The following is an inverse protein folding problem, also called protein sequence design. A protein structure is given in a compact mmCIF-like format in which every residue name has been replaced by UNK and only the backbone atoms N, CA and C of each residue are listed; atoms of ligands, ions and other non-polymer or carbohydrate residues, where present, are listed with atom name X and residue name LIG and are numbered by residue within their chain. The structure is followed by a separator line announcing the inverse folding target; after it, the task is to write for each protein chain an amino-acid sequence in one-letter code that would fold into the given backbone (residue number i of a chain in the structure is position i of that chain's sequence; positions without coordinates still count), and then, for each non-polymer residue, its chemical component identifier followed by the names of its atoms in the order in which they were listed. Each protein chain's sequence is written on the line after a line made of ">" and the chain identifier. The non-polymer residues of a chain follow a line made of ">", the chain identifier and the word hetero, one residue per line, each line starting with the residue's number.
data_IF_290476395766
#
_entry.id   IF_290476395766
#
_cell.length_a   1.000
_cell.length_b   1.000
_cell.length_c   1.000
_cell.angle_alpha   90.00
_cell.angle_beta   90.00
_cell.angle_gamma   90.00
#
_symmetry.space_group_name_H-M   'P 1'
#
loop_
_entity.id
_entity.type
_entity.pdbx_description
1 polymer ?
#
# COMPACT_ATOMS: atom_id res chain seq x y z
N UNK A 1 15.66 -15.47 -10.93
CA UNK A 1 14.86 -14.39 -11.59
C UNK A 1 15.33 -13.10 -10.20
N UNK A 2 16.05 -11.50 -10.94
CA UNK A 2 16.18 -11.11 -10.30
C UNK A 2 14.75 -10.52 -9.73
N UNK A 3 14.82 -10.10 -8.40
CA UNK A 3 13.40 -9.92 -7.77
C UNK A 3 12.99 -7.64 -8.42
N UNK A 4 12.37 -8.38 -9.30
CA UNK A 4 12.07 -6.57 -10.35
C UNK A 4 11.77 -5.76 -8.94
N UNK A 5 11.92 -4.40 -8.68
CA UNK A 5 11.32 -3.19 -7.75
C UNK A 5 9.99 -2.95 -7.67
N UNK A 6 9.26 -2.76 -6.65
CA UNK A 6 7.98 -3.13 -6.40
C UNK A 6 7.44 -1.96 -7.48
N UNK A 7 8.26 -0.23 -7.80
CA UNK A 7 7.81 0.53 -8.39
C UNK A 7 8.15 0.15 -10.22
N UNK A 8 8.94 -0.67 -10.43
CA UNK A 8 8.91 -1.08 -11.76
C UNK A 8 7.33 -2.35 -12.48
N UNK A 9 7.04 -2.59 -11.06
CA UNK A 9 6.01 -3.78 -11.45
C UNK A 9 5.05 -3.06 -11.29
N UNK A 10 4.72 -1.47 -10.58
CA UNK A 10 3.15 -0.92 -11.00
C UNK A 10 3.59 0.04 -12.02
N UNK A 11 4.90 0.51 -12.61
CA UNK A 11 4.63 1.38 -13.97
C UNK A 11 4.31 0.26 -15.23
N UNK A 12 4.40 -0.90 -14.90
CA UNK A 12 3.76 -2.04 -16.20
C UNK A 12 2.40 -1.74 -16.49
N UNK A 13 1.86 -1.21 -15.21
CA UNK A 13 0.11 -0.60 -14.97
C UNK A 13 -0.21 0.63 -16.32
N UNK A 14 1.17 1.59 -16.26
CA UNK A 14 0.73 2.66 -16.52
C UNK A 14 0.44 2.81 -18.23
N UNK A 15 1.20 1.90 -18.39
CA UNK A 15 0.64 2.08 -20.14
C UNK A 15 1.85 3.20 -20.70
N UNK A 16 1.25 4.20 -21.64
CA UNK A 16 1.71 5.53 -21.91
C UNK A 16 1.83 6.47 -20.97
N UNK A 17 1.19 6.19 -19.92
CA UNK A 17 0.89 7.56 -18.74
C UNK A 17 2.28 7.25 -18.13
N UNK A 18 2.98 6.18 -18.26
CA UNK A 18 4.58 5.77 -17.40
C UNK A 18 5.28 7.67 -17.64
N UNK A 19 5.07 8.63 -18.74
CA UNK A 19 5.99 9.62 -18.98
C UNK A 19 5.85 10.14 -17.56
N UNK A 20 4.59 10.18 -17.29
CA UNK A 20 3.56 11.64 -16.32
C UNK A 20 4.19 11.23 -14.97
N UNK A 21 4.25 9.78 -14.76
CA UNK A 21 5.07 9.87 -13.69
C UNK A 21 6.52 9.97 -13.35
N UNK A 22 7.36 9.92 -14.22
CA UNK A 22 8.75 10.73 -14.54
C UNK A 22 8.77 11.88 -14.27
N UNK A 23 8.09 12.45 -15.34
CA UNK A 23 7.68 13.61 -15.21
C UNK A 23 7.03 14.66 -14.09
N UNK A 24 6.46 14.18 -13.43
CA UNK A 24 6.12 14.29 -12.09
C UNK A 24 7.33 14.47 -11.10
N UNK A 25 8.34 13.51 -10.98
CA UNK A 25 9.39 13.49 -10.16
C UNK A 25 10.44 14.48 -10.32
N UNK A 26 10.73 15.05 -12.21
CA UNK A 26 11.74 16.28 -12.15
C UNK A 26 11.24 17.32 -11.54
N UNK A 27 9.73 16.94 -12.23
CA UNK A 27 9.09 18.74 -11.37
C UNK A 27 9.11 19.02 -10.23
N UNK A 28 8.99 18.10 -9.21
CA UNK A 28 8.83 18.07 -8.07
C UNK A 28 10.27 18.60 -7.36
N UNK A 29 10.79 17.62 -7.69
CA UNK A 29 12.57 18.01 -7.44
C UNK A 29 13.18 19.44 -8.17
N UNK A 30 12.30 20.48 -9.59
CA UNK A 30 12.56 21.18 -9.68
C UNK A 30 12.02 21.91 -8.67
N UNK A 31 10.63 22.24 -8.15
CA UNK A 31 10.01 22.97 -7.69
C UNK A 31 10.76 23.31 -6.13
N UNK A 32 11.59 21.82 -5.59
CA UNK A 32 12.02 21.69 -3.96
C UNK A 32 13.35 22.80 -4.14
N UNK A 33 13.96 22.88 -5.72
CA UNK A 33 15.28 23.66 -5.95
C UNK A 33 14.22 24.89 -5.80
N UNK A 34 14.01 25.66 -6.65
CA UNK A 34 13.21 27.08 -7.33
C UNK A 34 12.56 26.98 -5.32
N UNK A 35 12.00 26.38 -4.41
CA UNK A 35 11.85 26.68 -3.12
C UNK A 35 12.63 27.34 -2.19
N UNK A 36 14.24 27.08 -2.63
CA UNK A 36 15.18 27.22 -1.80
C UNK A 36 15.79 28.76 -2.28
N UNK A 37 15.55 29.02 -3.96
CA UNK A 37 16.10 30.35 -4.07
C UNK A 37 15.22 31.75 -3.24
N UNK A 38 14.41 31.93 -2.66
CA UNK A 38 13.71 33.00 -1.95
C UNK A 38 14.68 33.12 -0.53
N UNK A 39 14.91 31.87 -0.25
CA UNK A 39 16.40 31.95 0.77
C UNK A 39 17.83 32.82 0.54
N UNK A 40 17.58 33.19 -0.55
CA UNK A 40 19.30 33.59 -1.33
C UNK A 40 18.73 35.13 -1.70
N UNK A 41 17.31 35.48 -1.42
CA UNK A 41 16.92 36.72 -1.79
C UNK A 41 16.72 37.36 -0.32
N UNK A 42 16.11 36.39 0.55
CA UNK A 42 16.16 36.69 1.90
C UNK A 42 17.59 37.17 2.85
N UNK A 43 18.43 36.48 2.45
CA UNK A 43 19.76 36.84 3.19
C UNK A 43 20.30 38.02 2.02
N UNK A 44 19.84 38.22 0.33
CA UNK A 44 20.37 39.76 -0.11
C UNK A 44 19.63 41.06 0.66
N UNK A 45 18.73 40.61 0.94
CA UNK A 45 18.14 41.38 1.90
C UNK A 45 18.20 41.81 3.24
N UNK A 46 18.46 40.98 3.76
CA UNK A 46 19.54 40.76 5.09
C UNK A 46 20.78 41.65 5.19
N UNK A 47 21.66 41.34 4.08
CA UNK A 47 22.77 41.83 3.75
C UNK A 47 22.87 43.57 3.33
N UNK A 48 21.82 44.13 2.56
CA UNK A 48 21.45 45.04 2.47
C UNK A 48 21.10 46.35 3.31
N UNK A 49 19.79 45.57 4.16
CA UNK A 49 19.43 46.10 5.71
C UNK A 49 20.81 46.62 6.64
N UNK A 50 21.30 45.17 6.58
CA UNK A 50 22.78 45.37 8.03
C UNK A 50 23.48 46.50 7.50
N UNK A 51 24.06 46.51 6.49
CA UNK A 51 25.17 47.53 5.51
C UNK A 51 24.28 48.99 5.75
N UNK A 52 23.12 48.75 5.12
CA UNK A 52 22.68 50.16 5.38
C UNK A 52 21.76 51.18 6.93
N UNK A 53 22.08 50.14 7.93
CA UNK A 53 22.10 50.72 8.91
C UNK A 53 23.22 51.85 9.40
N UNK A 54 22.79 53.37 10.00
CA UNK A 54 21.27 53.08 10.67
C UNK A 54 20.24 54.42 9.56
N UNK A 55 21.07 54.29 8.56
CA UNK A 55 19.99 54.68 6.95
C UNK A 55 18.99 53.90 6.44
N UNK A 56 18.20 53.16 6.81
CA UNK A 56 17.77 52.36 6.55
C UNK A 56 17.07 52.36 4.52
N UNK A 57 16.47 53.86 4.25
CA UNK A 57 16.37 54.53 3.45
C UNK A 57 17.48 53.84 1.97
N UNK A 58 18.33 53.67 2.64
CA UNK A 58 19.32 53.55 1.66
C UNK A 58 19.66 52.03 0.41
N UNK A 59 18.92 51.35 1.36
CA UNK A 59 18.82 49.70 1.00
C UNK A 59 17.77 49.58 0.13
N UNK A 60 18.15 50.50 -1.31
CA UNK A 60 17.09 50.36 -2.32
C UNK A 60 17.35 49.03 -3.12
N UNK A 61 17.57 47.93 -3.19
CA UNK A 61 17.67 46.89 -3.43
C UNK A 61 16.48 46.01 -2.39
N UNK A 62 16.16 46.10 -1.78
CA UNK A 62 15.62 45.70 -0.88
C UNK A 62 13.76 45.11 -1.37
N UNK A 63 13.33 46.20 -1.79
CA UNK A 63 11.67 46.27 -2.59
C UNK A 63 11.85 44.85 -3.71
N UNK A 64 12.98 44.91 -4.63
CA UNK A 64 13.47 44.54 -5.68
C UNK A 64 13.72 42.96 -4.85
N UNK A 65 14.37 43.10 -4.02
CA UNK A 65 14.70 41.32 -3.75
C UNK A 65 13.60 40.52 -3.10
N UNK A 66 12.42 41.42 -2.29
CA UNK A 66 11.36 40.98 -1.94
C UNK A 66 10.22 40.31 -3.03
N UNK A 67 10.41 41.19 -3.97
CA UNK A 67 9.58 41.11 -5.29
C UNK A 67 9.74 39.80 -5.63
N UNK A 68 11.21 39.30 -6.23
CA UNK A 68 11.91 38.02 -6.58
C UNK A 68 11.54 37.23 -5.60
N UNK A 69 11.87 37.21 -4.39
CA UNK A 69 11.71 35.99 -3.35
C UNK A 69 10.28 35.40 -3.44
N UNK A 70 9.28 36.05 -3.76
CA UNK A 70 7.74 35.99 -3.63
C UNK A 70 7.78 35.46 -5.07
N UNK A 71 8.24 36.06 -6.21
CA UNK A 71 8.12 35.14 -7.76
C UNK A 71 8.48 34.03 -7.72
N UNK A 72 9.73 33.76 -7.15
CA UNK A 72 10.39 32.22 -6.93
C UNK A 72 9.50 31.55 -6.07
N UNK A 73 9.15 32.02 -4.86
CA UNK A 73 7.73 30.93 -4.31
C UNK A 73 6.87 30.78 -4.73
N UNK A 74 6.01 31.52 -5.47
CA UNK A 74 5.05 31.39 -6.07
C UNK A 74 4.67 30.27 -7.44
N UNK A 75 6.13 30.73 -8.43
CA UNK A 75 6.76 30.07 -9.72
C UNK A 75 6.92 28.28 -8.96
N UNK A 76 7.03 28.18 -7.58
CA UNK A 76 7.99 26.90 -6.71
C UNK A 76 6.62 25.84 -6.90
N UNK A 77 5.80 26.51 -6.32
CA UNK A 77 4.25 26.38 -6.31
C UNK A 77 3.59 25.76 -7.11
N UNK A 78 3.73 27.00 -8.16
CA UNK A 78 2.98 26.22 -9.48
C UNK A 78 3.83 25.04 -10.00
N UNK A 79 5.10 24.87 -10.27
CA UNK A 79 5.73 24.00 -10.92
C UNK A 79 5.50 22.73 -10.24
N UNK A 80 5.41 22.91 -8.45
CA UNK A 80 4.60 21.47 -7.53
C UNK A 80 3.66 21.20 -8.15
N UNK A 81 2.60 22.02 -8.05
CA UNK A 81 1.22 21.79 -8.61
C UNK A 81 1.14 20.89 -10.05
N UNK A 82 1.57 21.52 -10.70
CA UNK A 82 2.40 20.65 -11.96
C UNK A 82 2.49 19.29 -12.43
N UNK A 83 3.73 19.17 -11.16
CA UNK A 83 4.20 17.95 -10.60
C UNK A 83 3.09 17.38 -10.41
N UNK A 84 2.16 17.61 -9.74
CA UNK A 84 1.08 16.84 -8.79
C UNK A 84 0.32 16.27 -9.52
N UNK A 85 -0.08 17.20 -10.50
CA UNK A 85 -1.14 16.86 -11.80
C UNK A 85 -0.61 15.56 -12.98
N UNK A 86 0.60 15.90 -12.79
CA UNK A 86 1.18 14.67 -13.54
C UNK A 86 1.23 13.41 -12.89
N UNK A 87 1.60 13.24 -11.49
CA UNK A 87 1.44 12.17 -10.53
C UNK A 87 0.21 11.95 -10.71
N UNK A 88 -0.83 12.22 -9.99
CA UNK A 88 -2.12 11.82 -9.93
C UNK A 88 -2.71 11.04 -11.11
N UNK A 89 -2.71 11.91 -12.55
CA UNK A 89 -3.03 11.68 -13.77
C UNK A 89 -2.48 10.49 -14.07
N UNK A 90 -0.86 10.02 -14.00
CA UNK A 90 -0.54 8.31 -13.78
C UNK A 90 -1.29 7.45 -12.99
N UNK A 91 -1.00 7.81 -11.40
CA UNK A 91 -1.72 6.91 -10.45
C UNK A 91 -3.17 6.36 -11.05
N UNK A 92 -3.60 7.14 -11.27
CA UNK A 92 -5.52 7.06 -11.10
C UNK A 92 -5.65 6.39 -12.09
N UNK A 93 -4.68 6.24 -13.41
CA UNK A 93 -4.49 5.10 -14.43
C UNK A 93 -4.17 4.08 -13.88
N UNK A 94 -3.08 3.93 -13.52
CA UNK A 94 -2.02 2.53 -12.84
C UNK A 94 -3.15 2.20 -11.86
N UNK A 95 -3.58 2.64 -10.71
CA UNK A 95 -4.89 2.12 -10.22
C UNK A 95 -6.29 1.68 -10.79
N UNK A 96 -6.35 2.39 -12.30
CA UNK A 96 -7.36 1.41 -12.87
C UNK A 96 -7.19 0.42 -13.53
N UNK A 97 -6.25 0.51 -14.34
CA UNK A 97 -5.54 -0.73 -14.86
C UNK A 97 -5.34 -1.98 -13.95
N UNK A 98 -4.90 -1.58 -12.81
CA UNK A 98 -4.28 -2.70 -11.95
C UNK A 98 -5.78 -3.13 -11.68
N UNK A 99 -7.05 -2.61 -10.94
CA UNK A 99 -8.49 -3.08 -10.73
C UNK A 99 -8.61 -4.07 -11.60
N UNK A 100 -8.50 -3.48 -12.86
CA UNK A 100 -8.96 -4.04 -14.26
C UNK A 100 -8.10 -4.97 -14.18
N UNK A 101 -7.08 -5.36 -14.59
CA UNK A 101 -6.43 -6.62 -14.44
C UNK A 101 -6.72 -7.96 -13.56
N UNK A 102 -6.92 -7.48 -12.27
CA UNK A 102 -7.75 -8.28 -10.61
C UNK A 102 -8.67 -8.62 -11.25
N UNK A 103 -9.97 -7.93 -11.79
CA UNK A 103 -10.89 -8.54 -12.48
C UNK A 103 -11.11 -9.08 -13.40
N UNK A 104 -10.46 -8.98 -13.99
CA UNK A 104 -10.31 -10.09 -15.71
C UNK A 104 -9.92 -11.30 -14.94
N UNK A 105 -8.52 -11.00 -14.39
CA UNK A 105 -7.99 -12.39 -13.70
C UNK A 105 -9.00 -13.37 -12.47
N UNK A 106 -9.81 -12.52 -12.02
CA UNK A 106 -10.95 -13.39 -11.09
C UNK A 106 -11.69 -13.81 -12.08
N UNK A 107 -12.13 -13.28 -13.00
CA UNK A 107 -13.33 -13.50 -13.94
C UNK A 107 -12.68 -15.50 -14.67
N UNK A 108 -11.63 -15.27 -14.66
CA UNK A 108 -10.88 -16.34 -14.81
C UNK A 108 -10.73 -17.80 -14.11
N UNK A 109 -10.88 -17.53 -12.94
CA UNK A 109 -10.77 -18.32 -11.72
C UNK A 109 -11.35 -19.38 -11.51
N UNK A 110 -11.53 -20.33 -10.84
CA UNK A 110 -12.58 -21.65 -10.49
C UNK A 110 -13.67 -20.71 -9.41
N UNK A 111 -14.77 -21.18 -9.84
CA UNK A 111 -15.70 -20.99 -8.41
C UNK A 111 -15.05 -20.70 -7.05
N UNK A 112 -14.94 -21.83 -7.09
CA UNK A 112 -14.59 -22.41 -5.62
C UNK A 112 -13.45 -21.64 -5.06
N UNK A 113 -12.34 -21.47 -6.19
CA UNK A 113 -11.40 -20.62 -5.67
C UNK A 113 -11.69 -19.11 -5.21
N UNK A 114 -12.48 -18.72 -5.87
CA UNK A 114 -13.30 -17.47 -5.67
C UNK A 114 -14.13 -17.58 -3.97
N UNK A 115 -14.71 -18.47 -4.21
CA UNK A 115 -15.45 -18.81 -2.35
C UNK A 115 -14.32 -19.10 -1.27
N UNK A 116 -13.35 -19.91 -1.84
CA UNK A 116 -12.33 -19.67 -0.52
C UNK A 116 -11.18 -18.28 -0.21
N UNK A 117 -11.29 -17.54 -1.27
CA UNK A 117 -11.24 -16.04 -1.28
C UNK A 117 -12.25 -15.12 -0.63
N UNK A 118 -13.37 -15.78 -0.55
CA UNK A 118 -14.53 -14.72 0.13
C UNK A 118 -14.60 -13.03 -0.72
N UNK A 119 -16.04 -13.07 -1.04
CA UNK A 119 -16.33 -11.80 -1.47
C UNK A 119 -15.84 -10.39 -0.67
N UNK A 120 -15.77 -10.27 0.31
CA UNK A 120 -15.15 -9.28 1.26
C UNK A 120 -13.86 -9.39 0.98
N UNK A 121 -13.29 -10.25 1.19
CA UNK A 121 -11.60 -10.12 0.84
C UNK A 121 -10.97 -9.64 -0.71
N UNK A 122 -11.64 -10.12 -1.60
CA UNK A 122 -11.85 -9.99 -3.03
C UNK A 122 -11.22 -8.48 -2.91
N UNK A 123 -13.38 -8.14 -2.09
CA UNK A 123 -13.32 -6.28 -2.83
C UNK A 123 -12.55 -5.51 -2.33
N UNK A 124 -11.77 -6.21 -0.93
CA UNK A 124 -11.01 -5.51 -0.29
C UNK A 124 -9.44 -5.29 -0.97
N UNK A 125 -8.84 -6.58 -1.46
CA UNK A 125 -7.48 -6.26 -2.41
C UNK A 125 -8.01 -5.33 -3.73
N UNK A 126 -9.25 -5.40 -3.88
CA UNK A 126 -9.67 -4.98 -5.54
C UNK A 126 -9.33 -3.45 -4.90
N UNK A 127 -10.27 -2.97 -4.00
CA UNK A 127 -10.52 -1.67 -3.71
C UNK A 127 -9.44 -0.78 -2.85
N UNK A 128 -8.58 -1.59 -1.88
CA UNK A 128 -7.92 -1.06 -0.90
C UNK A 128 -6.28 -1.20 -1.34
N UNK A 129 -6.14 -2.07 -2.32
CA UNK A 129 -4.44 -2.42 -2.55
C UNK A 129 -4.45 -1.48 -3.76
N UNK A 130 -5.15 -1.20 -4.82
CA UNK A 130 -5.15 -0.39 -5.80
C UNK A 130 -4.94 0.92 -5.08
N UNK A 131 -5.95 1.50 -4.35
CA UNK A 131 -5.93 2.86 -3.44
C UNK A 131 -4.59 3.07 -3.12
N UNK A 132 -3.62 2.01 -2.14
CA UNK A 132 -2.91 1.80 -1.56
C UNK A 132 -1.69 1.98 -2.46
N UNK A 133 -1.56 1.22 -3.71
CA UNK A 133 -0.68 1.76 -5.37
C UNK A 133 -0.75 3.50 -5.71
N UNK A 134 -2.01 3.37 -5.61
CA UNK A 134 -2.28 5.60 -6.10
C UNK A 134 -1.81 6.09 -5.74
N UNK A 135 -1.86 6.07 -3.86
CA UNK A 135 -1.33 6.71 -2.74
C UNK A 135 -0.20 6.99 -2.81
N UNK A 136 0.93 5.95 -3.25
CA UNK A 136 2.09 5.64 -3.28
C UNK A 136 2.68 6.86 -4.68
N UNK A 137 2.13 6.42 -5.54
CA UNK A 137 2.45 6.37 -6.81
C UNK A 137 2.67 8.46 -6.95
N UNK A 138 1.15 8.81 -6.56
CA UNK A 138 0.47 10.38 -6.54
C UNK A 138 1.32 11.15 -5.92
N UNK A 139 0.90 10.99 -4.50
CA UNK A 139 1.95 11.70 -3.30
C UNK A 139 3.57 11.36 -2.62
N UNK A 140 3.65 9.42 -2.49
CA UNK A 140 5.01 9.69 -1.58
C UNK A 140 5.79 9.12 -2.80
N UNK A 141 6.36 9.52 -3.98
CA UNK A 141 7.34 9.23 -4.39
C UNK A 141 7.43 10.73 -5.32
N UNK A 142 6.42 11.64 -5.70
CA UNK A 142 7.29 12.94 -5.52
C UNK A 142 7.56 13.78 -4.57
N UNK A 143 7.16 13.18 -3.38
CA UNK A 143 7.70 13.76 -2.11
C UNK A 143 9.21 13.31 -1.87
N UNK A 144 9.30 12.42 -2.08
CA UNK A 144 10.63 11.72 -2.19
C UNK A 144 11.83 12.28 -3.19
N UNK A 145 10.90 12.48 -4.49
CA UNK A 145 12.57 13.17 -5.28
C UNK A 145 12.32 14.42 -4.59
N UNK A 146 10.66 15.20 -4.05
CA UNK A 146 11.25 16.40 -3.65
C UNK A 146 11.97 16.49 -2.14
N UNK A 147 11.79 15.80 -1.06
CA UNK A 147 12.79 15.97 -0.78
C UNK A 147 14.35 15.30 -0.44
N UNK A 148 14.50 14.08 -1.82
CA UNK A 148 16.17 14.58 -1.70
C UNK A 148 16.55 15.60 -2.82
N UNK A 149 15.79 16.20 -3.79
CA UNK A 149 16.34 17.70 -4.43
C UNK A 149 16.39 18.85 -2.89
N UNK A 150 15.41 18.75 -2.10
CA UNK A 150 15.36 20.00 -1.28
C UNK A 150 16.75 19.43 -0.56
N UNK A 151 17.44 18.13 0.12
CA UNK A 151 18.61 17.80 0.92
C UNK A 151 19.56 18.45 0.05
N UNK A 152 19.61 18.30 -1.23
CA UNK A 152 20.67 18.29 -1.96
C UNK A 152 20.88 19.45 -2.08
N UNK A 153 20.12 20.12 -2.46
CA UNK A 153 19.84 21.54 -2.61
C UNK A 153 20.62 22.82 -1.35
N UNK A 154 19.93 22.14 0.11
CA UNK A 154 20.16 22.89 1.46
C UNK A 154 21.58 22.51 2.02
N UNK A 155 22.33 21.30 1.50
CA UNK A 155 24.03 21.10 1.71
C UNK A 155 24.52 21.63 0.61
N UNK A 156 24.43 21.97 -0.94
CA UNK A 156 25.01 22.81 -1.24
C UNK A 156 24.62 24.71 -1.07
N UNK A 157 23.49 24.82 -1.05
CA UNK A 157 23.66 26.22 0.08
C UNK A 157 24.48 26.47 1.46
N UNK A 158 24.42 25.18 2.29
CA UNK A 158 25.18 25.61 3.69
C UNK A 158 26.60 25.26 3.52
N UNK A 159 27.19 24.45 2.46
CA UNK A 159 28.86 24.66 2.28
C UNK A 159 29.08 26.31 1.09
N UNK A 160 27.72 26.65 0.37
CA UNK A 160 28.31 27.70 0.02
C UNK A 160 28.59 29.14 0.63
N UNK A 161 27.44 29.06 1.66
CA UNK A 161 27.41 30.29 2.04
C UNK A 161 28.89 30.52 3.60
N UNK A 162 28.70 29.41 3.97
CA UNK A 162 29.44 29.50 5.30
C UNK A 162 29.77 28.08 5.54
N UNK A 163 31.32 27.63 4.63
CA UNK A 163 31.44 26.15 4.71
C UNK A 163 31.32 25.80 6.57
N UNK A 164 31.92 26.13 7.08
CA UNK A 164 32.45 26.34 8.79
C UNK A 164 31.11 26.20 9.26
N UNK A 165 30.44 27.08 9.18
CA UNK A 165 28.59 26.77 9.95
C UNK A 165 28.18 25.60 8.96
N UNK A 166 28.37 25.84 7.66
CA UNK A 166 27.42 24.00 7.06
C UNK A 166 28.42 22.95 7.97
N UNK A 167 29.62 22.88 7.94
CA UNK A 167 29.96 21.49 8.59
C UNK A 167 29.70 21.63 10.20
N UNK A 168 29.41 22.26 10.52
CA UNK A 168 28.91 23.08 12.14
C UNK A 168 27.16 22.46 12.33
N UNK A 169 26.55 22.66 11.84
CA UNK A 169 25.10 22.33 12.05
C UNK A 169 25.21 20.72 11.03
N UNK A 170 25.51 20.17 9.85
CA UNK A 170 26.15 18.48 9.95
C UNK A 170 25.94 17.79 10.93
N UNK A 171 27.00 18.39 12.35
CA UNK A 171 27.10 17.34 13.41
C UNK A 171 25.70 17.02 14.13
N UNK A 172 24.73 17.92 14.54
CA UNK A 172 23.57 17.27 15.18
C UNK A 172 22.62 16.17 13.98
N UNK A 173 22.83 16.71 12.48
CA UNK A 173 21.92 16.24 11.37
C UNK A 173 22.97 14.49 11.83
N UNK A 174 24.10 14.09 12.02
CA UNK A 174 24.71 13.23 11.95
C UNK A 174 24.31 12.30 13.16
N UNK A 175 24.13 13.06 14.13
CA UNK A 175 23.46 12.53 15.50
C UNK A 175 22.57 12.09 15.54
N UNK A 176 21.34 12.98 14.81
CA UNK A 176 19.79 12.59 14.29
C UNK A 176 20.02 11.34 13.38
N UNK A 177 20.42 11.36 12.13
CA UNK A 177 20.58 10.18 11.53
C UNK A 177 21.16 8.76 12.35
N UNK A 178 22.45 8.78 13.14
CA UNK A 178 22.62 7.88 14.21
C UNK A 178 21.68 7.12 14.71
N UNK A 179 20.59 7.80 15.56
CA UNK A 179 19.97 7.93 16.87
C UNK A 179 18.39 7.41 15.59
N UNK A 180 17.92 7.81 14.36
CA UNK A 180 17.24 6.50 13.60
C UNK A 180 17.53 5.85 13.05
N UNK A 181 19.18 5.13 13.16
CA UNK A 181 20.02 4.01 12.41
C UNK A 181 19.17 3.29 13.10
N UNK A 182 19.27 3.46 14.74
CA UNK A 182 18.98 2.73 15.78
C UNK A 182 17.20 1.99 15.36
N UNK A 183 16.30 3.02 15.01
CA UNK A 183 14.98 2.49 14.88
C UNK A 183 14.90 1.47 13.81
N UNK A 184 15.70 1.29 12.35
CA UNK A 184 15.69 0.31 12.07
C UNK A 184 16.22 -0.93 12.18
N UNK A 185 16.59 -1.63 13.48
CA UNK A 185 16.86 -2.66 14.05
C UNK A 185 16.08 -3.89 13.64
N UNK A 186 16.27 -5.07 13.76
CA UNK A 186 15.46 -6.42 13.43
C UNK A 186 14.59 -6.51 14.70
N UNK A 187 15.51 -5.96 16.13
CA UNK A 187 14.54 -6.15 17.31
C UNK A 187 13.25 -5.19 17.13
N UNK A 188 13.31 -4.27 16.63
CA UNK A 188 12.54 -3.11 16.57
C UNK A 188 11.20 -3.41 15.59
N UNK A 189 11.93 -3.93 14.42
CA UNK A 189 10.80 -4.79 13.80
C UNK A 189 10.04 -6.03 13.69
N UNK A 190 10.33 -6.82 14.79
CA UNK A 190 9.79 -7.78 15.08
C UNK A 190 8.83 -7.67 15.65
N UNK A 191 9.01 -6.55 17.06
CA UNK A 191 8.05 -5.74 17.97
C UNK A 191 7.02 -4.86 17.18
N UNK A 192 7.43 -4.64 15.53
CA UNK A 192 6.37 -3.85 15.09
C UNK A 192 5.41 -4.96 14.38
N UNK A 193 6.01 -5.90 14.00
CA UNK A 193 5.58 -7.11 13.41
C UNK A 193 4.24 -7.51 14.59
N UNK A 194 4.81 -8.30 15.58
CA UNK A 194 4.01 -8.28 16.63
C UNK A 194 2.53 -7.28 17.06
N UNK A 195 3.05 -5.72 17.37
CA UNK A 195 2.35 -5.18 17.43
C UNK A 195 1.02 -5.27 16.36
N UNK A 196 1.71 -4.88 14.77
CA UNK A 196 0.28 -5.22 13.77
C UNK A 196 -0.17 -6.78 13.89
N UNK A 197 0.48 -7.57 14.36
CA UNK A 197 -0.77 -8.71 14.37
C UNK A 197 -1.56 -8.69 15.56
N UNK A 198 -1.23 -8.77 16.45
CA UNK A 198 -1.88 -7.75 18.30
C UNK A 198 -3.15 -7.23 17.87
N UNK A 199 -2.49 -6.25 16.74
CA UNK A 199 -4.03 -4.97 16.29
C UNK A 199 -4.83 -6.00 15.13
N UNK A 200 -4.46 -6.89 14.25
CA UNK A 200 -5.21 -7.63 13.39
C UNK A 200 -6.44 -8.34 14.15
N UNK A 201 -5.81 -9.48 15.04
CA UNK A 201 -6.35 -10.23 16.46
C UNK A 201 -7.11 -9.39 16.91
N UNK A 202 -7.31 -8.68 17.57
CA UNK A 202 -8.12 -7.24 18.12
C UNK A 202 -9.42 -7.16 17.23
N UNK A 203 -9.00 -6.45 16.06
CA UNK A 203 -9.97 -5.88 14.98
C UNK A 203 -10.69 -7.33 14.62
N UNK A 204 -10.21 -8.51 14.43
CA UNK A 204 -10.47 -9.89 13.99
C UNK A 204 -11.79 -10.19 15.13
N UNK A 205 -11.21 -10.09 16.71
CA UNK A 205 -12.03 -10.65 17.31
C UNK A 205 -13.24 -9.49 17.93
N UNK A 206 -13.18 -8.13 17.38
CA UNK A 206 -14.10 -6.80 17.55
C UNK A 206 -15.28 -7.78 16.56
N UNK A 207 -14.75 -7.54 15.43
CA UNK A 207 -15.59 -8.32 14.74
C UNK A 207 -16.65 -9.35 14.89
N UNK A 208 -16.27 -10.53 15.34
CA UNK A 208 -16.88 -11.60 15.73
C UNK A 208 -17.56 -11.56 17.03
N UNK A 209 -17.48 -10.38 17.80
CA UNK A 209 -17.83 -9.93 18.92
C UNK A 209 -19.15 -9.15 18.64
N UNK A 210 -19.29 -8.38 17.76
CA UNK A 210 -20.22 -7.60 17.06
C UNK A 210 -21.23 -8.67 16.54
N UNK A 211 -20.66 -9.52 15.58
CA UNK A 211 -21.41 -10.43 15.19
C UNK A 211 -22.08 -11.31 15.95
N UNK A 212 -21.72 -11.86 17.18
CA UNK A 212 -22.63 -12.70 17.99
C UNK A 212 -23.29 -12.24 19.69
N UNK A 213 -23.43 -10.53 19.29
CA UNK A 213 -24.27 -9.62 20.14
C UNK A 213 -25.90 -10.17 20.21
N UNK A 214 -26.17 -10.45 19.03
CA UNK A 214 -27.44 -11.77 18.94
C UNK A 214 -27.45 -12.43 19.71
N UNK A 215 -26.83 -13.45 19.65
CA UNK A 215 -26.22 -14.68 19.99
C UNK A 215 -26.44 -14.27 21.56
N UNK A 216 -25.65 -13.67 22.13
CA UNK A 216 -24.70 -13.38 23.97
C UNK A 216 -26.19 -12.94 24.01
N UNK A 217 -27.31 -12.37 23.47
CA UNK A 217 -28.38 -11.16 24.68
C UNK A 217 -29.76 -12.12 24.15
N UNK A 218 -29.64 -13.41 23.50
CA UNK A 218 -30.49 -14.39 23.47
C UNK A 218 -30.38 -15.22 24.35
N UNK A 219 -29.40 -15.57 25.01
CA UNK A 219 -28.96 -17.00 26.16
C UNK A 219 -28.48 -16.32 26.68
N UNK A 220 -28.54 -14.70 27.32
CA UNK A 220 -28.12 -14.19 28.72
C UNK A 220 -26.64 -14.22 29.09
N UNK A 221 -25.51 -14.53 28.01
CA UNK A 221 -24.37 -14.97 28.48
C UNK A 221 -23.23 -13.92 27.51
N UNK A 222 -23.05 -12.75 28.65
CA UNK A 222 -22.50 -11.62 28.71
C UNK A 222 -20.90 -11.72 28.96
N UNK A 223 -20.29 -12.66 29.75
CA UNK A 223 -19.14 -12.65 30.07
C UNK A 223 -18.04 -13.20 29.34
N UNK A 224 -18.72 -14.27 28.52
CA UNK A 224 -17.44 -15.35 27.91
C UNK A 224 -17.37 -14.48 26.96
N UNK A 225 -17.43 -13.96 25.67
CA UNK A 225 -17.66 -13.56 24.71
C UNK A 225 -17.09 -12.05 25.06
N UNK A 226 -17.06 -11.50 25.53
CA UNK A 226 -16.53 -9.84 26.19
C UNK A 226 -14.89 -10.73 26.89
N UNK A 227 -14.59 -11.68 27.79
CA UNK A 227 -13.83 -12.23 28.34
C UNK A 227 -12.82 -12.83 27.24
N UNK A 228 -12.98 -12.80 25.86
CA UNK A 228 -12.06 -13.14 25.12
C UNK A 228 -11.28 -11.97 24.17
N UNK A 229 -12.43 -11.22 23.39
CA UNK A 229 -11.89 -9.62 23.29
C UNK A 229 -11.07 -8.82 24.16
N UNK A 230 -11.49 -8.88 25.35
CA UNK A 230 -10.81 -8.36 26.45
C UNK A 230 -9.55 -8.44 26.20
N UNK A 231 -9.30 -9.79 26.60
CA UNK A 231 -7.95 -10.81 26.34
C UNK A 231 -7.38 -10.28 24.85
N UNK A 232 -7.97 -9.61 23.77
CA UNK A 232 -7.19 -9.30 22.67
C UNK A 232 -6.54 -8.23 22.89
N UNK A 233 -7.42 -7.24 23.38
CA UNK A 233 -6.66 -5.37 23.94
C UNK A 233 -6.09 -5.42 24.70
N UNK A 234 -5.91 -6.83 25.85
CA UNK A 234 -5.11 -6.84 26.44
C UNK A 234 -3.52 -6.66 26.04
N UNK A 235 -3.52 -7.71 24.94
CA UNK A 235 -2.40 -8.16 24.24
C UNK A 235 -2.19 -7.36 23.30
N UNK A 236 -3.16 -6.24 22.48
CA UNK A 236 -2.36 -5.17 21.89
C UNK A 236 -1.85 -4.28 22.81
N UNK A 237 -2.33 -3.90 23.91
CA UNK A 237 -1.84 -2.72 24.69
C UNK A 237 -0.82 -3.36 25.32
N UNK A 238 -0.18 -4.76 25.49
CA UNK A 238 1.43 -5.05 26.24
C UNK A 238 1.73 -4.50 24.82
N UNK A 239 1.37 -5.12 23.51
CA UNK A 239 2.50 -4.71 22.56
C UNK A 239 2.90 -3.21 21.88
N UNK A 240 2.04 -2.17 22.20
CA UNK A 240 1.54 -0.91 21.80
C UNK A 240 2.52 -0.45 22.64
N UNK A 241 2.35 -1.06 23.98
CA UNK A 241 3.39 -0.44 25.31
C UNK A 241 5.11 -0.61 24.64
N UNK A 242 5.25 -2.12 24.26
CA UNK A 242 6.21 -2.51 24.30
C UNK A 242 7.33 -1.73 23.05
N UNK A 243 6.50 -1.59 22.26
CA UNK A 243 6.63 -1.22 20.46
C UNK A 243 7.39 0.57 20.75
N UNK A 244 6.22 1.37 22.01
CA UNK A 244 6.49 2.85 22.21
C UNK A 244 8.05 2.71 23.46
N UNK A 245 7.64 1.87 23.92
CA UNK A 245 8.68 2.02 25.05
C UNK A 245 10.15 1.62 24.40
N UNK A 246 10.54 1.12 23.42
CA UNK A 246 11.90 0.69 22.77
C UNK A 246 11.99 1.61 21.80
N UNK A 247 10.52 2.54 21.13
CA UNK A 247 11.09 3.94 20.70
C UNK A 247 11.56 4.99 21.17
N UNK A 248 11.25 5.08 22.64
CA UNK A 248 11.25 6.13 23.47
C UNK A 248 12.63 6.94 23.44
N UNK A 249 13.72 6.38 23.39
CA UNK A 249 14.93 7.12 23.54
C UNK A 249 15.36 7.47 22.23
N UNK A 250 15.43 6.17 20.97
CA UNK A 250 16.19 6.87 20.18
C UNK A 250 15.47 8.03 19.41
N UNK A 251 14.03 7.93 19.40
CA UNK A 251 13.40 9.32 18.97
C UNK A 251 13.34 9.83 20.26
N UNK A 252 13.33 10.32 21.22
CA UNK A 252 14.41 11.76 21.71
C UNK A 252 15.32 11.98 21.59
N UNK A 253 16.30 10.96 21.40
CA UNK A 253 17.73 11.54 20.90
C UNK A 253 17.62 11.82 19.22
N UNK A 254 16.59 11.54 18.38
CA UNK A 254 16.54 12.25 17.23
C UNK A 254 15.97 13.82 17.54
N UNK A 255 15.10 13.54 17.94
CA UNK A 255 14.15 15.07 18.24
C UNK A 255 15.50 16.08 18.85
N UNK A 256 16.15 15.45 19.95
CA UNK A 256 17.04 16.44 20.69
C UNK A 256 18.00 16.85 19.48
N UNK A 257 18.37 15.79 19.17
CA UNK A 257 19.42 16.05 18.00
C UNK A 257 19.39 17.02 16.76
N UNK A 258 18.27 16.62 16.00
CA UNK A 258 17.50 17.47 14.94
C UNK A 258 17.23 19.03 15.23
N UNK A 259 16.77 19.00 16.39
CA UNK A 259 16.60 20.80 17.05
C UNK A 259 17.73 20.87 17.54
N UNK A 260 18.47 20.91 17.99
CA UNK A 260 19.88 21.18 18.90
C UNK A 260 20.87 21.85 17.22
N UNK A 261 20.38 21.92 16.16
CA UNK A 261 20.66 22.73 14.97
C UNK A 261 21.49 24.07 15.04
N UNK A 262 20.10 24.42 15.76
CA UNK A 262 20.14 25.80 16.46
C UNK A 262 21.52 26.28 17.76
N UNK A 263 21.77 25.45 18.98
CA UNK A 263 22.79 25.62 19.58
C UNK A 263 23.83 25.17 19.04
N UNK A 264 24.22 24.66 17.82
CA UNK A 264 25.39 24.19 17.25
C UNK A 264 25.89 25.72 16.54
N UNK A 265 24.78 26.35 15.69
CA UNK A 265 24.59 27.53 14.95
C UNK A 265 25.49 28.44 15.64
N UNK A 266 24.39 28.97 17.02
CA UNK A 266 25.04 29.87 17.86
C UNK A 266 26.07 30.09 18.58
N UNK A 267 26.61 28.53 19.15
CA UNK A 267 27.81 28.57 19.26
C UNK A 267 29.30 28.99 18.83
N UNK A 268 28.86 27.75 17.43
CA UNK A 268 30.13 28.36 16.31
C UNK A 268 29.67 29.69 15.72
N UNK A 269 28.81 30.34 15.69
CA UNK A 269 28.71 31.71 15.49
C UNK A 269 29.09 33.13 16.60
N UNK A 270 29.63 32.37 17.97
CA UNK A 270 30.01 32.98 18.94
C UNK A 270 31.63 32.95 18.65
N UNK A 271 32.19 31.65 18.20
CA UNK A 271 33.35 31.27 18.31
C UNK A 271 34.35 31.74 16.72
N UNK A 272 33.27 32.10 15.91
CA UNK A 272 33.89 32.35 14.74
C UNK A 272 33.65 33.83 14.57
N UNK A 273 33.13 34.66 15.28
CA UNK A 273 32.99 36.41 15.50
C UNK A 273 34.21 37.05 16.13
N UNK A 274 34.84 36.07 17.28
CA UNK A 274 36.11 36.49 18.21
C UNK A 274 37.13 37.11 17.10
N UNK A 275 37.27 36.83 15.84
CA UNK A 275 38.32 36.75 14.36
C UNK A 275 38.50 38.54 14.04
N UNK A 276 37.17 39.09 14.64
CA UNK A 276 37.13 40.12 13.60
C UNK A 276 36.58 40.56 12.50
N UNK A 277 35.91 39.35 11.90
CA UNK A 277 34.60 39.68 11.05
C UNK A 277 33.43 39.78 11.33
N UNK A 278 32.83 40.58 12.68
CA UNK A 278 31.61 40.86 13.12
C UNK A 278 30.22 40.77 12.49
N UNK A 279 30.61 41.33 11.18
CA UNK A 279 28.96 41.86 10.50
C UNK A 279 28.75 41.04 9.57
N UNK A 280 29.86 40.21 8.61
CA UNK A 280 29.39 39.11 7.91
C UNK A 280 29.09 37.64 8.27
N UNK A 281 29.91 37.34 9.47
CA UNK A 281 29.43 36.09 10.66
C UNK A 281 28.26 36.23 11.32
N UNK A 282 27.64 37.41 11.51
CA UNK A 282 26.33 37.73 12.04
C UNK A 282 25.50 37.26 11.05
N UNK A 283 25.58 37.62 9.82
CA UNK A 283 24.67 37.97 8.22
C UNK A 283 24.61 36.41 8.31
N UNK A 284 25.74 35.49 7.99
CA UNK A 284 25.49 34.30 8.07
C UNK A 284 24.82 33.12 8.75
N UNK A 285 25.26 33.73 10.25
CA UNK A 285 24.25 33.34 11.67
C UNK A 285 22.92 33.34 11.32
N UNK A 286 22.52 34.22 11.01
CA UNK A 286 21.05 34.46 11.00
C UNK A 286 20.39 34.22 9.82
N UNK A 287 21.37 34.00 8.32
CA UNK A 287 20.48 32.82 7.17
C UNK A 287 20.88 31.64 7.79
N UNK A 288 21.26 30.91 8.34
CA UNK A 288 21.50 29.65 8.98
C UNK A 288 20.38 29.30 9.72
N UNK A 289 19.60 30.51 10.51
CA UNK A 289 18.68 29.65 11.70
C UNK A 289 17.63 30.57 10.55
N UNK A 290 17.35 30.64 9.55
CA UNK A 290 15.87 30.96 8.75
C UNK A 290 16.16 29.80 8.12
N UNK A 291 17.01 28.58 7.96
CA UNK A 291 17.10 27.55 6.55
C UNK A 291 16.82 26.61 7.72
N UNK A 292 17.31 26.36 8.75
CA UNK A 292 17.55 25.46 9.88
C UNK A 292 16.09 24.47 10.13
N UNK A 293 14.82 25.32 9.72
CA UNK A 293 13.69 24.77 10.11
C UNK A 293 13.16 23.45 8.50
N UNK A 294 13.86 24.59 7.71
CA UNK A 294 13.41 23.48 6.10
C UNK A 294 14.71 22.12 6.77
N UNK A 295 15.79 22.20 6.66
CA UNK A 295 16.37 21.17 6.90
C UNK A 295 15.62 20.11 8.27
N UNK A 296 14.96 20.15 8.93
CA UNK A 296 14.62 19.75 10.38
C UNK A 296 13.36 19.12 9.97
N UNK A 297 12.04 19.59 9.16
CA UNK A 297 11.10 19.51 8.67
C UNK A 297 11.85 17.99 7.50
N UNK A 298 12.51 18.37 6.41
CA UNK A 298 13.29 17.59 5.54
C UNK A 298 13.49 16.35 5.90
N UNK A 299 14.39 16.12 7.10
CA UNK A 299 14.71 14.96 7.13
C UNK A 299 13.78 14.12 7.92
N UNK A 300 12.82 14.65 9.05
CA UNK A 300 11.61 14.12 9.86
C UNK A 300 10.71 13.64 8.46
N UNK A 301 10.32 14.42 7.53
CA UNK A 301 9.71 13.77 6.16
C UNK A 301 10.38 12.29 5.91
N UNK A 302 11.08 12.23 6.01
CA UNK A 302 12.39 11.20 5.03
C UNK A 302 12.16 9.78 6.32
N UNK A 303 12.44 10.47 7.12
CA UNK A 303 12.14 9.37 8.31
C UNK A 303 11.07 8.35 8.47
N UNK A 304 9.81 9.05 8.31
CA UNK A 304 8.63 8.70 7.75
C UNK A 304 8.45 7.76 6.99
N UNK A 305 9.12 8.27 5.61
CA UNK A 305 8.76 7.80 4.85
C UNK A 305 9.26 6.16 4.48
N UNK A 306 9.77 5.47 5.49
CA UNK A 306 10.25 4.12 5.38
C UNK A 306 8.83 3.36 5.65
N UNK A 307 7.70 3.89 6.66
CA UNK A 307 6.77 3.37 7.32
C UNK A 307 5.79 2.68 5.51
N UNK A 308 5.39 3.68 5.21
CA UNK A 308 4.74 3.58 3.58
C UNK A 308 5.20 2.82 3.06
N UNK A 309 6.46 2.76 2.71
CA UNK A 309 6.88 1.60 1.62
C UNK A 309 6.54 0.14 2.34
N UNK A 310 6.35 -0.14 3.50
CA UNK A 310 5.81 -1.19 3.68
C UNK A 310 4.38 -1.67 3.67
N UNK A 311 3.73 -0.21 3.37
CA UNK A 311 1.55 -0.81 3.17
C UNK A 311 1.70 -1.22 1.76
N UNK A 312 2.86 -0.43 0.72
CA UNK A 312 3.05 -0.58 -0.57
C UNK A 312 2.99 -2.05 -0.48
N UNK A 313 4.03 -2.47 -0.52
CA UNK A 313 4.67 -4.08 -0.52
C UNK A 313 3.80 -5.29 0.48
N UNK A 314 2.73 -4.72 1.15
CA UNK A 314 1.89 -5.89 1.87
C UNK A 314 0.65 -5.50 0.47
N UNK A 315 0.54 -4.34 0.04
CA UNK A 315 -0.90 -4.36 -1.25
C UNK A 315 -0.02 -5.08 -2.33
N UNK A 316 1.11 -5.10 -2.52
CA UNK A 316 1.57 -6.06 -3.90
C UNK A 316 1.49 -7.69 -3.40
N UNK A 317 1.74 -7.92 -2.30
CA UNK A 317 1.75 -9.18 -1.75
C UNK A 317 0.34 -9.73 -2.20
N UNK A 318 -0.75 -8.93 -1.45
CA UNK A 318 -2.19 -9.26 -2.12
C UNK A 318 -2.87 -9.23 -3.41
N UNK A 319 -2.05 -8.01 -4.35
CA UNK A 319 -2.55 -8.35 -5.83
C UNK A 319 -1.99 -9.63 -6.04
N UNK A 320 -0.76 -9.70 -5.82
CA UNK A 320 0.47 -11.29 -6.14
C UNK A 320 -0.90 -12.38 -5.80
N UNK A 321 -1.24 -12.42 -4.26
CA UNK A 321 -1.86 -13.67 -4.29
C UNK A 321 -2.87 -14.14 -5.00
N UNK A 322 -3.69 -13.03 -6.22
CA UNK A 322 -4.99 -13.06 -6.64
C UNK A 322 -3.96 -13.53 -7.91
N UNK A 323 -3.54 -12.27 -8.39
CA UNK A 323 -2.76 -12.55 -9.47
C UNK A 323 -2.14 -13.73 -10.02
N UNK A 324 -1.56 -14.87 -9.16
CA UNK A 324 -0.63 -15.52 -9.07
C UNK A 324 -1.90 -16.90 -8.75
N UNK A 325 -3.02 -16.73 -8.27
CA UNK A 325 -3.97 -17.97 -8.33
C UNK A 325 -4.58 -18.57 -10.01
N UNK A 326 -3.71 -19.84 -9.93
CA UNK A 326 -4.25 -20.53 -11.44
C UNK A 326 -5.58 -20.67 -11.69
N UNK A 327 -5.86 -19.93 -13.44
CA UNK A 327 -7.04 -20.44 -13.56
C UNK A 327 -7.36 -21.71 -14.03
N UNK A 328 -8.66 -21.92 -13.45
CA UNK A 328 -8.96 -23.30 -14.73
C UNK A 328 -8.12 -23.88 -16.06
N UNK A 329 -7.64 -25.11 -16.29
CA UNK A 329 -6.70 -25.78 -17.48
C UNK A 329 -7.91 -25.54 -18.32
N UNK A 330 -7.79 -24.98 -19.88
CA UNK A 330 -8.65 -25.25 -20.96
C UNK A 330 -7.75 -25.60 -21.72
N UNK A 331 -8.11 -26.68 -22.17
CA UNK A 331 -7.87 -27.55 -23.22
C UNK A 331 -8.08 -27.01 -24.73
N UNK A 332 -6.93 -26.97 -25.89
CA UNK A 332 -6.93 -26.53 -26.81
C UNK A 332 -7.72 -27.06 -28.17
N UNK A 333 -8.42 -28.52 -27.77
CA UNK A 333 -9.35 -29.28 -28.66
C UNK A 333 -10.12 -29.62 -27.79
N UNK A 334 -11.37 -28.94 -27.82
CA UNK A 334 -12.32 -29.03 -26.96
C UNK A 334 -13.56 -30.38 -27.67
N UNK A 335 -13.93 -31.12 -26.58
CA UNK A 335 -14.50 -32.23 -27.14
C UNK A 335 -15.74 -32.10 -26.72
N UNK A 336 -17.36 -32.37 -27.46
CA UNK A 336 -18.60 -32.80 -26.83
C UNK A 336 -19.13 -33.51 -26.45
N UNK A 337 -20.06 -33.32 -25.07
CA UNK A 337 -20.29 -34.59 -24.71
C UNK A 337 -21.39 -34.98 -25.00
N UNK A 338 -21.94 -36.01 -25.11
CA UNK A 338 -22.54 -36.99 -25.97
C UNK A 338 -24.01 -37.14 -25.34
N UNK A 339 -24.15 -36.94 -24.10
CA UNK A 339 -25.33 -37.18 -23.16
C UNK A 339 -25.60 -36.48 -21.91
N UNK A 340 -26.48 -36.67 -20.91
CA UNK A 340 -25.98 -35.87 -19.88
C UNK A 340 -25.27 -36.95 -18.62
N UNK A 341 -24.65 -38.42 -18.98
CA UNK A 341 -23.97 -39.20 -17.83
C UNK A 341 -23.04 -38.37 -17.21
N UNK A 342 -23.07 -38.57 -16.22
CA UNK A 342 -21.61 -38.22 -15.21
C UNK A 342 -21.10 -39.46 -14.92
N UNK A 343 -19.94 -39.39 -14.97
CA UNK A 343 -19.08 -40.15 -14.13
C UNK A 343 -17.76 -40.04 -13.60
N UNK A 344 -17.37 -40.37 -12.34
CA UNK A 344 -16.42 -40.27 -11.26
C UNK A 344 -15.41 -41.30 -11.21
N UNK A 345 -14.24 -41.37 -11.63
CA UNK A 345 -13.42 -42.68 -11.46
C UNK A 345 -12.32 -41.88 -10.63
N UNK A 346 -11.74 -42.57 -9.49
CA UNK A 346 -10.83 -42.77 -8.18
C UNK A 346 -11.13 -41.25 -8.10
N UNK A 347 -11.62 -40.75 -7.81
CA UNK A 347 -11.52 -39.22 -7.05
C UNK A 347 -11.40 -39.01 -5.60
N UNK A 348 -10.14 -37.96 -5.74
CA UNK A 348 -9.78 -37.31 -4.45
C UNK A 348 -9.57 -36.36 -4.82
N UNK A 349 -10.04 -35.69 -3.91
CA UNK A 349 -10.06 -34.03 -3.40
C UNK A 349 -9.77 -33.71 -2.06
N UNK A 350 -8.87 -32.60 -2.12
CA UNK A 350 -8.48 -31.58 -0.58
C UNK A 350 -8.55 -30.06 -1.21
N UNK A 351 -9.06 -29.77 -0.38
CA UNK A 351 -9.19 -27.83 -0.18
C UNK A 351 -7.82 -27.17 0.04
N UNK A 352 -7.24 -28.43 1.01
CA UNK A 352 -5.30 -27.21 1.52
C UNK A 352 -4.49 -28.40 1.73
N UNK A 353 -4.04 -28.60 2.06
CA UNK A 353 -2.88 -29.86 2.39
C UNK A 353 -2.94 -30.75 3.51
N UNK A 354 -4.30 -30.35 4.74
CA UNK A 354 -4.30 -30.65 5.58
C UNK A 354 -5.35 -32.24 5.81
N UNK A 355 -7.00 -32.43 4.93
CA UNK A 355 -7.12 -33.35 5.07
C UNK A 355 -8.29 -33.78 3.65
N UNK A 356 -8.13 -34.78 2.90
CA UNK A 356 -9.39 -35.32 1.67
C UNK A 356 -10.19 -34.78 2.57
N UNK A 357 -10.85 -33.63 1.31
CA UNK A 357 -12.74 -33.57 1.89
C UNK A 357 -13.03 -34.71 1.02
N UNK A 358 -12.42 -35.83 -0.19
CA UNK A 358 -12.95 -36.66 -0.82
C UNK A 358 -12.09 -37.84 -1.29
N UNK A 359 -11.76 -39.01 -1.19
CA UNK A 359 -10.86 -39.67 -1.24
C UNK A 359 -11.32 -41.12 -1.71
N UNK A 360 -10.83 -41.58 -3.08
CA UNK A 360 -11.07 -42.51 -4.28
C UNK A 360 -12.50 -42.71 -4.65
N UNK A 361 -13.54 -41.54 -4.36
CA UNK A 361 -14.45 -41.68 -5.02
C UNK A 361 -14.57 -42.11 -6.59
N UNK A 362 -15.71 -42.81 -6.61
CA UNK A 362 -15.96 -43.85 -7.58
C UNK A 362 -17.50 -44.08 -8.05
N UNK A 363 -18.09 -43.12 -8.60
CA UNK A 363 -19.93 -43.72 -9.40
C UNK A 363 -19.92 -42.98 -10.69
N UNK A 364 -20.91 -43.96 -11.00
CA UNK A 364 -21.53 -43.67 -12.27
C UNK A 364 -23.30 -43.28 -12.14
N UNK A 365 -23.79 -41.83 -12.71
CA UNK A 365 -25.26 -41.55 -12.62
C UNK A 365 -25.40 -41.54 -14.54
N UNK A 366 -26.47 -42.39 -14.94
CA UNK A 366 -26.73 -42.62 -16.02
C UNK A 366 -27.46 -41.47 -16.23
N UNK A 367 -27.44 -40.79 -18.10
CA UNK A 367 -28.30 -40.24 -18.93
C UNK A 367 -29.91 -39.92 -18.15
N UNK A 368 -31.01 -39.58 -17.52
CA UNK A 368 -31.76 -38.69 -17.04
C UNK A 368 -31.96 -39.15 -15.95
N UNK A 369 -31.47 -39.86 -15.35
CA UNK A 369 -31.53 -40.63 -14.04
C UNK A 369 -31.12 -39.76 -12.43
N UNK A 370 -31.79 -39.40 -11.89
CA UNK A 370 -31.96 -38.88 -10.72
C UNK A 370 -31.10 -39.61 -9.71
N UNK A 371 -30.30 -38.46 -9.23
CA UNK A 371 -29.46 -39.44 -7.99
C UNK A 371 -29.09 -38.72 -6.68
N UNK A 372 -29.37 -39.20 -5.40
CA UNK A 372 -28.93 -38.36 -4.45
C UNK A 372 -27.92 -38.99 -3.56
N UNK A 373 -27.33 -38.31 -2.96
CA UNK A 373 -26.12 -38.06 -2.26
C UNK A 373 -26.73 -38.18 -0.37
N UNK A 374 -26.34 -38.90 0.40
CA UNK A 374 -26.49 -39.09 1.69
C UNK A 374 -25.17 -39.18 2.13
N UNK A 375 -25.67 -38.38 3.57
CA UNK A 375 -24.33 -38.85 4.83
C UNK A 375 -24.19 -37.92 5.54
N UNK A 376 -23.41 -37.85 6.91
CA UNK A 376 -23.03 -37.20 7.65
C UNK A 376 -22.58 -35.76 7.06
N UNK A 377 -23.12 -34.41 7.90
CA UNK A 377 -22.32 -33.40 7.81
C UNK A 377 -20.64 -33.68 7.68
N UNK A 378 -20.06 -32.67 6.78
CA UNK A 378 -18.52 -32.84 6.10
C UNK A 378 -18.39 -33.95 5.61
N UNK A 379 -19.40 -34.83 5.11
CA UNK A 379 -18.92 -36.05 4.17
C UNK A 379 -18.45 -35.79 2.81
N UNK A 380 -18.64 -34.65 2.34
CA UNK A 380 -18.00 -34.16 1.03
C UNK A 380 -19.52 -34.09 -0.18
N UNK A 381 -20.47 -33.61 0.51
CA UNK A 381 -21.61 -34.17 -0.75
C UNK A 381 -21.66 -33.25 -1.42
N UNK A 382 -21.26 -31.67 -0.91
CA UNK A 382 -21.29 -30.83 -1.54
C UNK A 382 -20.23 -30.33 -2.21
N UNK A 383 -18.46 -30.62 -1.81
CA UNK A 383 -17.83 -30.96 -2.60
C UNK A 383 -18.05 -31.55 -3.52
N UNK A 384 -18.53 -32.56 -3.86
CA UNK A 384 -19.34 -34.08 -4.97
C UNK A 384 -19.46 -33.01 -5.93
N UNK A 385 -20.60 -32.27 -5.59
CA UNK A 385 -21.20 -31.52 -6.26
C UNK A 385 -20.79 -30.23 -7.42
N UNK A 386 -19.66 -29.75 -6.12
CA UNK A 386 -18.74 -28.36 -6.91
C UNK A 386 -18.07 -29.14 -8.13
N UNK A 387 -17.03 -30.81 -7.50
CA UNK A 387 -16.24 -31.17 -8.66
C UNK A 387 -17.05 -31.67 -10.04
N UNK A 388 -18.19 -31.67 -10.39
CA UNK A 388 -18.81 -32.49 -10.83
C UNK A 388 -19.49 -31.02 -11.97
N UNK A 389 -19.67 -29.95 -11.27
CA UNK A 389 -19.75 -28.40 -12.27
C UNK A 389 -18.36 -27.50 -12.09
N UNK A 390 -17.13 -28.61 -12.41
CA UNK A 390 -15.63 -28.02 -12.36
C UNK A 390 -15.43 -26.84 -11.33
N UNK A 391 -16.20 -26.72 -10.30
CA UNK A 391 -15.56 -25.66 -9.17
C UNK A 391 -13.71 -25.37 -8.86
N UNK A 392 -13.71 -26.85 -8.70
CA UNK A 392 -12.70 -27.04 -8.86
C UNK A 392 -11.91 -27.96 -9.31
N UNK A 393 -10.40 -28.45 -9.44
CA UNK A 393 -10.14 -30.01 -11.08
C UNK A 393 -9.68 -30.78 -9.14
N UNK A 394 -9.90 -32.20 -9.46
CA UNK A 394 -9.11 -33.23 -8.36
C UNK A 394 -8.09 -33.15 -8.51
N UNK A 395 -7.36 -33.57 -7.77
CA UNK A 395 -5.56 -33.98 -7.22
C UNK A 395 -5.40 -35.39 -8.47
N UNK A 396 -6.39 -36.41 -7.78
CA UNK A 396 -6.22 -37.76 -8.69
C UNK A 396 -8.06 -37.73 -9.20
N UNK A 397 -7.83 -38.74 -10.18
CA UNK A 397 -8.72 -39.27 -10.62
C UNK A 397 -9.73 -38.38 -11.86
N UNK A 398 -10.77 -38.90 -12.66
CA UNK A 398 -11.87 -38.18 -13.74
C UNK A 398 -12.81 -38.03 -13.34
N UNK A 399 -13.17 -36.82 -13.82
CA UNK A 399 -15.03 -36.61 -14.02
C UNK A 399 -14.92 -36.56 -15.03
N UNK A 400 -16.46 -37.28 -15.96
CA UNK A 400 -16.60 -37.24 -17.35
C UNK A 400 -18.48 -37.06 -17.07
N UNK A 401 -18.44 -35.96 -18.05
CA UNK A 401 -20.02 -35.73 -18.82
C UNK A 401 -20.12 -36.21 -20.42
N UNK A 402 -21.02 -37.12 -19.89
CA UNK A 402 -21.08 -37.67 -21.74
C UNK A 402 -20.47 -38.36 -22.49
N UNK A 403 -19.65 -39.18 -21.03
CA UNK A 403 -18.60 -39.56 -21.89
C UNK A 403 -16.90 -38.89 -21.81
N UNK A 404 -17.30 -37.77 -21.34
CA UNK A 404 -15.87 -36.75 -22.19
C UNK A 404 -15.55 -35.87 -20.67
N UNK A 405 -14.09 -35.86 -20.27
CA UNK A 405 -13.13 -35.65 -19.29
C UNK A 405 -13.77 -33.97 -19.09
N UNK A 406 -14.02 -33.42 -17.96
CA UNK A 406 -14.86 -32.21 -17.53
C UNK A 406 -14.07 -30.75 -18.19
N UNK A 407 -12.52 -31.22 -17.90
CA UNK A 407 -11.30 -30.79 -18.41
C UNK A 407 -10.58 -30.28 -20.14
N UNK A 408 -11.57 -31.45 -20.67
CA UNK A 408 -11.57 -31.65 -21.96
C UNK A 408 -12.52 -30.87 -22.86
N UNK A 409 -13.59 -30.38 -21.81
CA UNK A 409 -14.64 -29.45 -22.45
C UNK A 409 -14.47 -27.91 -22.30
N UNK A 410 -15.43 -27.79 -23.51
CA UNK A 410 -15.14 -26.13 -23.46
C UNK A 410 -16.13 -25.53 -22.35
N UNK A 411 -15.21 -24.02 -21.47
CA UNK A 411 -15.81 -23.90 -20.76
C UNK A 411 -17.34 -23.63 -20.47
N UNK A 412 -17.80 -22.85 -21.36
CA UNK A 412 -19.05 -22.17 -22.19
C UNK A 412 -19.87 -23.28 -22.76
N UNK A 413 -19.67 -24.26 -22.74
CA UNK A 413 -20.22 -25.67 -23.35
C UNK A 413 -20.26 -26.32 -22.02
N UNK A 414 -19.51 -26.32 -21.00
CA UNK A 414 -19.70 -26.80 -20.13
C UNK A 414 -20.68 -26.51 -18.59
N UNK A 415 -20.99 -24.92 -18.99
CA UNK A 415 -21.84 -24.35 -17.78
C UNK A 415 -23.28 -24.11 -18.66
N UNK A 416 -23.09 -24.57 -20.03
CA UNK A 416 -24.58 -24.95 -21.03
C UNK A 416 -25.16 -26.13 -20.47
N UNK A 417 -23.89 -27.16 -20.13
CA UNK A 417 -24.58 -28.70 -20.02
C UNK A 417 -24.64 -29.06 -18.01
N UNK A 418 -24.38 -28.06 -17.80
CA UNK A 418 -24.54 -28.19 -16.06
C UNK A 418 -24.57 -27.18 -15.46
N UNK A 419 -25.99 -27.41 -14.97
CA UNK A 419 -26.20 -26.10 -13.68
C UNK A 419 -26.21 -26.15 -12.32
N UNK A 420 -25.76 -25.20 -11.51
CA UNK A 420 -26.04 -25.66 -10.00
C UNK A 420 -26.82 -24.29 -9.68
N UNK A 421 -27.64 -24.86 -8.31
CA UNK A 421 -28.28 -24.49 -7.57
C UNK A 421 -27.86 -24.37 -5.92
N UNK A 422 -27.36 -23.33 -5.83
CA UNK A 422 -26.62 -23.33 -4.89
C UNK A 422 -27.49 -22.96 -3.06
N UNK A 423 -27.40 -23.38 -2.16
CA UNK A 423 -27.73 -23.34 -0.50
C UNK A 423 -28.42 -22.13 -0.70
N UNK A 424 -27.28 -20.81 -0.92
CA UNK A 424 -27.54 -19.27 -0.52
C UNK A 424 -27.15 -18.33 -2.26
N UNK A 425 -28.88 -18.92 -2.58
CA UNK A 425 -28.78 -17.94 -3.94
C UNK A 425 -28.81 -16.74 -3.75
N UNK A 426 -28.03 -15.79 -3.89
CA UNK A 426 -28.34 -14.70 -3.70
C UNK A 426 -28.41 -13.52 -5.07
N UNK A 427 -29.41 -12.59 -4.92
CA UNK A 427 -30.27 -11.97 -5.97
C UNK A 427 -29.09 -10.55 -6.44
N UNK A 428 -28.76 -10.14 -7.31
CA UNK A 428 -28.26 -8.79 -7.68
C UNK A 428 -29.43 -8.10 -7.96
N UNK A 429 -29.15 -6.84 -7.42
CA UNK A 429 -29.85 -5.55 -7.42
C UNK A 429 -29.90 -5.29 -9.38
N UNK A 430 -31.61 -5.70 -9.21
CA UNK A 430 -32.21 -5.50 -10.35
C UNK A 430 -33.89 -5.97 -10.26
N UNK A 431 -34.04 -5.95 -11.26
CA UNK A 431 -35.56 -6.11 -11.40
C UNK A 431 -35.35 -8.49 -11.56
N UNK A 432 -37.16 -9.07 -10.67
CA UNK A 432 -36.55 -10.02 -10.81
C UNK A 432 -36.21 -11.03 -12.14
N UNK A 433 -36.70 -9.99 -13.15
CA UNK A 433 -36.84 -10.94 -14.54
C UNK A 433 -35.36 -10.44 -14.86
N UNK A 434 -34.67 -9.43 -14.73
CA UNK A 434 -33.00 -9.37 -14.75
C UNK A 434 -32.42 -10.50 -14.45
N UNK A 435 -32.35 -10.80 -13.15
CA UNK A 435 -31.98 -11.68 -12.37
C UNK A 435 -32.31 -13.38 -12.94
N UNK A 436 -33.76 -13.75 -13.94
CA UNK A 436 -33.68 -14.77 -14.40
C UNK A 436 -33.09 -14.97 -15.31
N UNK A 437 -33.17 -14.12 -16.20
CA UNK A 437 -32.09 -13.55 -17.68
C UNK A 437 -30.65 -13.34 -17.63
N UNK A 438 -30.30 -13.83 -16.64
CA UNK A 438 -28.62 -13.34 -16.03
C UNK A 438 -27.84 -14.41 -16.78
N UNK A 439 -28.30 -15.42 -16.91
CA UNK A 439 -27.71 -16.34 -17.69
C UNK A 439 -28.07 -16.74 -19.21
N UNK A 440 -29.25 -16.05 -19.29
CA UNK A 440 -29.67 -16.13 -21.16
C UNK A 440 -30.13 -14.29 -21.24
N UNK A 441 -29.77 -13.50 -21.55
CA UNK A 441 -30.63 -12.36 -21.95
C UNK A 441 -31.53 -12.31 -22.76
N UNK A 442 -32.10 -13.43 -23.70
CA UNK A 442 -33.12 -13.65 -24.35
C UNK A 442 -34.03 -14.37 -24.14
N UNK A 443 -33.72 -14.95 -23.34
CA UNK A 443 -35.06 -16.15 -22.50
C UNK A 443 -36.10 -15.11 -22.30
#
# INVERSE_FOLDING_TARGET
>A
MKKRSNLSRLLEYAGGHRILSYLSWVLSAASALLALVPFWYIWRILRAVIAAAPHYEQAGTVTHDGWMAVLFAVAAVLVYIAGLMCSHLSAFRIATNLRLAMTKHIATLPLGVIEQFGSGKLRRTISETAGAAETYLAHQLPDQAKAMATIAGLLALLLVFDWRLGLLSLVPVALAFAAMMRMTGQKLQDKMTQYQNALADMSNEAVEYVRGIPVVKTFGQTVFSFKKFKGTIDNYERWVIAYTKELRWPMTLYTLAINSVFVFLIAGGFLFSRGGAAGGALLNLLFYIIITPVLSLTLTKLMFMSENGMIVQDALSRIDSVLQSPPLSQTDKPQHPKDSSVTLEHVTFRYDDAKNALEDISLSIGAGQTAAFVGPSGGGKSTLAALIARSFDPQSGSISVGGVNVKDIDKTELMDTVSVVFQNSHLIKGSILDNVRLGKPDA
#
